data_IF_135541839080
#
_entry.id   IF_135541839080
#
_cell.length_a   1.000
_cell.length_b   1.000
_cell.length_c   1.000
_cell.angle_alpha   90.00
_cell.angle_beta   90.00
_cell.angle_gamma   90.00
#
_symmetry.space_group_name_H-M   'P 1'
#
loop_
_entity.id
_entity.type
_entity.pdbx_description
1 polymer ?
#
# COMPACT_ATOMS: atom_id res chain seq x y z
N UNK A 1 14.66 18.08 -49.86
CA UNK A 1 13.66 18.50 -49.92
C UNK A 1 12.70 17.62 -49.63
N UNK A 2 12.44 16.14 -49.08
CA UNK A 2 11.81 15.14 -48.86
C UNK A 2 10.32 15.70 -48.65
N UNK A 3 9.29 14.60 -49.61
CA UNK A 3 7.93 14.46 -49.92
C UNK A 3 6.73 14.45 -48.78
N UNK A 4 5.86 14.80 -48.51
CA UNK A 4 5.43 15.08 -47.24
C UNK A 4 3.94 13.31 -48.07
N UNK A 5 3.90 12.35 -47.06
CA UNK A 5 2.97 11.38 -47.17
C UNK A 5 2.30 11.81 -47.98
N UNK A 6 1.60 11.29 -49.13
CA UNK A 6 -0.27 11.46 -48.99
C UNK A 6 -1.12 10.43 -48.45
N UNK A 7 -1.37 10.59 -47.36
CA UNK A 7 -2.68 10.09 -47.34
C UNK A 7 -3.25 11.36 -46.05
N UNK A 8 -3.76 12.30 -46.81
CA UNK A 8 -4.84 13.14 -46.30
C UNK A 8 -6.15 12.96 -46.50
N UNK A 9 -6.86 11.32 -45.87
CA UNK A 9 -8.45 11.48 -44.98
C UNK A 9 -7.93 12.43 -44.31
N UNK A 10 -7.94 13.58 -44.67
CA UNK A 10 -7.89 14.78 -42.98
C UNK A 10 -9.34 14.99 -42.40
N UNK A 11 -10.19 13.75 -42.98
CA UNK A 11 -11.60 13.93 -42.50
C UNK A 11 -11.82 13.28 -40.97
N UNK A 12 -12.38 14.44 -40.34
CA UNK A 12 -12.51 14.42 -38.96
C UNK A 12 -13.75 13.21 -39.05
N UNK A 13 -13.68 11.79 -38.22
CA UNK A 13 -14.55 10.78 -38.08
C UNK A 13 -15.89 11.93 -38.14
N UNK A 14 -16.79 11.20 -38.43
CA UNK A 14 -18.29 11.49 -38.07
C UNK A 14 -18.71 11.45 -36.94
N UNK A 15 -19.16 12.35 -36.57
CA UNK A 15 -19.59 12.71 -34.69
C UNK A 15 -20.58 11.49 -34.90
N UNK A 16 -21.08 10.71 -33.95
CA UNK A 16 -21.69 9.74 -33.15
C UNK A 16 -22.90 10.68 -32.50
N UNK A 17 -23.90 11.62 -33.27
CA UNK A 17 -24.77 12.30 -32.66
C UNK A 17 -25.69 11.20 -31.67
N UNK A 18 -26.05 10.57 -32.29
CA UNK A 18 -26.88 9.13 -31.38
C UNK A 18 -26.73 9.11 -30.48
N UNK A 19 -25.25 8.24 -30.51
CA UNK A 19 -24.22 7.53 -29.16
C UNK A 19 -24.59 8.44 -28.01
N UNK A 20 -23.85 9.71 -28.78
CA UNK A 20 -23.43 11.41 -28.02
C UNK A 20 -24.95 11.68 -27.21
N UNK A 21 -25.77 11.92 -27.73
CA UNK A 21 -27.42 12.52 -27.48
C UNK A 21 -27.93 11.56 -26.53
N UNK A 22 -27.25 9.84 -26.40
CA UNK A 22 -27.91 9.33 -25.55
C UNK A 22 -27.07 8.42 -24.77
N UNK A 23 -26.80 8.97 -23.79
CA UNK A 23 -25.50 8.09 -22.90
C UNK A 23 -25.65 6.68 -22.77
N UNK A 24 -27.21 6.54 -22.12
CA UNK A 24 -27.71 4.91 -21.91
C UNK A 24 -27.52 4.06 -23.16
N UNK A 25 -27.39 4.59 -24.12
CA UNK A 25 -27.39 3.19 -25.43
C UNK A 25 -25.83 2.75 -25.71
N UNK A 26 -24.77 3.84 -25.69
CA UNK A 26 -23.60 3.50 -25.76
C UNK A 26 -22.49 2.78 -24.50
N UNK A 27 -22.91 1.18 -24.56
CA UNK A 27 -22.48 0.60 -23.59
C UNK A 27 -21.34 0.68 -23.68
N UNK A 28 -20.79 0.86 -24.82
CA UNK A 28 -19.31 -0.01 -24.99
C UNK A 28 -18.18 1.56 -25.31
N UNK A 29 -17.91 2.10 -23.99
CA UNK A 29 -16.74 2.80 -23.73
C UNK A 29 -15.90 2.55 -24.17
N UNK A 30 -15.27 2.60 -25.17
CA UNK A 30 -14.04 1.95 -25.78
C UNK A 30 -12.44 2.94 -25.07
N UNK A 31 -12.39 2.73 -24.00
CA UNK A 31 -11.23 2.53 -23.52
C UNK A 31 -9.66 2.22 -24.18
N UNK A 32 -8.93 3.31 -24.32
CA UNK A 32 -7.82 3.07 -24.63
C UNK A 32 -6.65 1.92 -23.97
N UNK A 33 -6.19 0.88 -24.37
CA UNK A 33 -5.49 -0.15 -23.73
C UNK A 33 -4.64 -0.03 -22.89
N UNK A 34 -3.67 1.61 -23.80
CA UNK A 34 -2.95 1.70 -22.56
C UNK A 34 -3.47 2.48 -21.22
N UNK A 35 -4.71 3.17 -21.13
CA UNK A 35 -5.00 3.70 -20.11
C UNK A 35 -5.52 2.52 -19.01
N UNK A 36 -6.26 1.33 -19.65
CA UNK A 36 -6.57 0.32 -18.88
C UNK A 36 -5.19 -0.74 -18.39
N UNK A 37 -4.32 -0.55 -18.98
CA UNK A 37 -2.82 -1.03 -18.03
C UNK A 37 -2.45 -0.17 -17.59
N UNK A 38 -2.32 1.03 -17.17
CA UNK A 38 -2.09 1.96 -16.24
C UNK A 38 -2.69 1.79 -15.53
N UNK A 39 -3.82 1.89 -15.20
CA UNK A 39 -4.86 1.63 -13.95
C UNK A 39 -4.77 -0.30 -13.12
N UNK A 40 -4.62 -0.69 -14.40
CA UNK A 40 -4.39 -2.23 -13.45
C UNK A 40 -3.21 -2.23 -12.81
N UNK A 41 -1.99 -1.54 -13.31
CA UNK A 41 -0.69 -1.33 -12.52
C UNK A 41 -0.89 -0.86 -11.19
N UNK A 42 -1.51 0.73 -10.93
CA UNK A 42 -1.79 1.04 -10.16
C UNK A 42 -2.30 0.74 -9.18
N UNK A 43 -3.55 -0.33 -8.99
CA UNK A 43 -4.13 -1.02 -8.60
C UNK A 43 -3.59 -2.32 -7.68
N UNK A 44 -2.68 -2.82 -8.84
CA UNK A 44 -1.78 -4.16 -8.40
C UNK A 44 -0.68 -3.34 -7.56
N UNK A 45 0.10 -2.14 -7.86
CA UNK A 45 1.06 -1.42 -6.92
C UNK A 45 0.54 -1.42 -5.21
N UNK A 46 -0.87 -0.28 -5.41
CA UNK A 46 -1.42 -0.69 -4.18
C UNK A 46 -2.02 -1.16 -3.36
N UNK A 47 -2.53 -2.49 -3.92
CA UNK A 47 -2.52 -3.64 -2.94
C UNK A 47 -1.40 -4.18 -2.32
N UNK A 48 -0.27 -3.92 -3.33
CA UNK A 48 0.80 -4.98 -2.52
C UNK A 48 1.72 -4.29 -1.69
N UNK A 49 1.58 -2.25 -1.70
CA UNK A 49 1.65 -1.05 -0.46
C UNK A 49 1.12 -1.84 0.67
N UNK A 50 -0.14 -2.02 0.18
CA UNK A 50 -1.23 -1.98 1.65
C UNK A 50 -0.82 -3.29 2.24
N UNK A 51 -0.59 -4.09 1.76
CA UNK A 51 0.27 -5.70 2.29
C UNK A 51 1.41 -5.73 2.84
N UNK A 52 2.45 -5.49 2.33
CA UNK A 52 3.51 -4.78 3.23
C UNK A 52 3.68 -3.92 4.55
N UNK A 53 2.78 -2.52 4.74
CA UNK A 53 2.35 -2.12 5.35
C UNK A 53 1.96 -2.98 6.47
N UNK A 54 1.08 -4.40 6.17
CA UNK A 54 0.16 -5.23 7.51
C UNK A 54 1.32 -6.62 7.64
N UNK A 55 2.07 -6.62 7.15
CA UNK A 55 3.71 -7.44 7.32
C UNK A 55 4.65 -6.81 8.25
N UNK A 56 4.76 -5.87 8.17
CA UNK A 56 5.65 -4.43 8.78
C UNK A 56 5.30 -4.27 10.15
N UNK A 57 3.85 -3.92 10.24
CA UNK A 57 3.22 -3.99 12.15
C UNK A 57 3.30 -5.22 12.85
N UNK A 58 2.82 -6.21 12.01
CA UNK A 58 3.07 -7.42 12.45
C UNK A 58 4.60 -8.03 13.07
N UNK A 59 5.54 -7.94 12.25
CA UNK A 59 6.86 -7.53 12.63
C UNK A 59 7.72 -6.67 13.70
N UNK A 60 7.09 -5.58 13.84
CA UNK A 60 7.00 -4.86 15.06
C UNK A 60 6.35 -5.10 16.01
N UNK A 61 5.34 -5.39 16.03
CA UNK A 61 4.61 -6.01 17.44
C UNK A 61 5.26 -6.98 18.02
N UNK A 62 5.59 -8.51 17.29
CA UNK A 62 6.35 -9.46 17.51
C UNK A 62 7.52 -8.97 18.75
N UNK A 63 8.23 -7.53 17.66
CA UNK A 63 9.49 -7.54 18.34
C UNK A 63 9.43 -6.67 19.65
N UNK A 64 8.62 -6.19 19.79
CA UNK A 64 8.08 -5.38 20.72
C UNK A 64 7.71 -5.98 21.62
N UNK A 65 7.22 -7.41 21.76
CA UNK A 65 6.48 -8.11 22.42
C UNK A 65 7.81 -8.85 23.42
N UNK A 66 8.60 -9.13 22.29
CA UNK A 66 9.64 -9.83 22.86
C UNK A 66 10.78 -8.70 23.45
N UNK A 67 10.91 -7.61 23.46
CA UNK A 67 11.70 -6.44 23.97
C UNK A 67 11.18 -6.58 25.81
N UNK A 68 9.84 -6.40 25.25
CA UNK A 68 8.51 -6.17 27.15
C UNK A 68 8.96 -7.24 28.21
N UNK A 69 9.05 -8.57 27.41
CA UNK A 69 9.45 -9.97 28.15
C UNK A 69 10.67 -9.50 28.79
N UNK A 70 11.87 -9.41 27.97
CA UNK A 70 13.05 -8.86 28.23
C UNK A 70 13.12 -8.01 29.41
N UNK A 71 12.86 -6.92 29.06
CA UNK A 71 13.03 -5.62 30.43
C UNK A 71 11.78 -5.75 30.93
N UNK A 72 11.05 -6.65 31.26
CA UNK A 72 9.97 -6.81 32.44
C UNK A 72 11.03 -7.90 33.37
N UNK A 73 11.32 -8.56 32.97
CA UNK A 73 12.23 -9.77 33.80
C UNK A 73 13.78 -9.23 34.59
N UNK A 74 14.21 -8.33 33.76
CA UNK A 74 15.02 -7.35 34.53
C UNK A 74 14.89 -6.65 35.70
N UNK A 75 13.87 -5.92 35.43
CA UNK A 75 13.52 -5.03 36.25
C UNK A 75 12.81 -6.01 37.62
N UNK A 76 12.22 -7.03 37.25
CA UNK A 76 12.17 -8.24 38.65
C UNK A 76 13.11 -8.76 39.43
N UNK A 77 14.56 -9.32 38.58
CA UNK A 77 15.66 -9.56 39.14
C UNK A 77 16.52 -8.78 39.99
N UNK A 78 16.34 -7.47 39.41
CA UNK A 78 16.57 -6.05 40.13
C UNK A 78 15.93 -5.58 41.17
N UNK A 79 14.52 -5.82 41.68
CA UNK A 79 13.93 -5.82 42.46
C UNK A 79 13.78 -6.74 43.77
N UNK A 80 13.80 -8.06 43.04
CA UNK A 80 14.34 -8.98 44.47
C UNK A 80 15.55 -9.15 44.77
N UNK A 81 16.29 -8.52 43.92
CA UNK A 81 18.34 -8.39 44.24
C UNK A 81 18.11 -7.48 45.49
N UNK A 82 17.43 -6.42 44.81
CA UNK A 82 17.65 -5.26 46.21
C UNK A 82 17.03 -5.54 47.42
N UNK A 83 15.50 -6.62 47.45
CA UNK A 83 14.42 -6.44 48.42
C UNK A 83 15.44 -7.73 49.42
N UNK A 84 16.35 -8.73 48.33
CA UNK A 84 17.23 -9.19 49.45
C UNK A 84 18.07 -9.11 49.84
N UNK A 85 19.06 -7.88 49.80
CA UNK A 85 20.20 -7.09 50.05
C UNK A 85 19.29 -6.47 51.18
N UNK A 86 18.22 -5.45 50.91
CA UNK A 86 17.61 -4.98 52.03
C UNK A 86 17.39 -5.39 53.55
N UNK A 87 16.45 -6.78 52.80
CA UNK A 87 15.94 -7.62 54.30
C UNK A 87 16.91 -8.70 54.81
N UNK A 88 18.11 -8.66 54.24
CA UNK A 88 19.49 -8.92 55.63
C UNK A 88 19.96 -8.35 56.08
N UNK A 89 20.01 -6.44 55.34
CA UNK A 89 20.43 -5.88 56.45
C UNK A 89 19.61 -5.14 57.61
N UNK A 90 18.25 -5.67 57.19
CA UNK A 90 16.80 -5.21 58.41
C UNK A 90 17.13 -5.94 59.64
N UNK A 91 17.37 -7.99 59.12
CA UNK A 91 17.67 -8.49 60.34
C UNK A 91 19.25 -8.36 61.19
N UNK A 92 19.60 -7.51 61.39
CA UNK A 92 20.74 -7.44 62.08
C UNK A 92 19.93 -6.09 62.81
#
# INVERSE_FOLDING_TARGET
MASPPQNSDLTFPPADVVGELNPGINTQVQVDPVSSRVAASKEIKEQAGAKQKKNEREKDTLQTLKSAIIISGIVVALAGAAFAITKKLREK
#
